data_IF_251889703032
#
_entry.id   IF_251889703032
#
_cell.length_a   1.000
_cell.length_b   1.000
_cell.length_c   1.000
_cell.angle_alpha   90.00
_cell.angle_beta   90.00
_cell.angle_gamma   90.00
#
_symmetry.space_group_name_H-M   'P 1'
#
loop_
_entity.id
_entity.type
_entity.pdbx_description
1 polymer ?
#
# COMPACT_ATOMS: atom_id res chain seq x y z
N UNK A 1 -48.81 -34.40 47.45
CA UNK A 1 -47.41 -34.57 47.76
C UNK A 1 -46.29 -34.34 46.62
N UNK A 2 -45.97 -33.00 46.79
CA UNK A 2 -44.82 -32.75 45.47
C UNK A 2 -43.84 -32.11 45.79
N UNK A 3 -42.59 -32.43 45.63
CA UNK A 3 -41.37 -32.59 46.23
C UNK A 3 -40.64 -31.37 45.26
N UNK A 4 -40.21 -30.29 45.64
CA UNK A 4 -39.40 -29.53 44.70
C UNK A 4 -37.78 -29.90 44.90
N UNK A 5 -37.62 -30.39 43.63
CA UNK A 5 -35.93 -30.73 43.06
C UNK A 5 -35.85 -28.73 42.87
N UNK A 6 -34.52 -28.04 43.34
CA UNK A 6 -33.95 -27.36 43.40
C UNK A 6 -32.55 -27.93 42.56
N UNK A 7 -32.64 -27.40 41.54
CA UNK A 7 -31.19 -27.66 40.70
C UNK A 7 -30.11 -26.78 40.61
N UNK A 8 -28.94 -26.19 41.17
CA UNK A 8 -28.51 -25.63 41.90
C UNK A 8 -26.96 -25.55 40.92
N UNK A 9 -26.84 -24.56 39.68
CA UNK A 9 -26.35 -24.90 38.69
C UNK A 9 -25.04 -23.75 39.09
N UNK A 10 -23.91 -24.68 39.03
CA UNK A 10 -22.83 -24.07 39.33
C UNK A 10 -21.86 -23.93 38.22
N UNK A 11 -21.98 -21.87 38.50
CA UNK A 11 -21.50 -21.57 36.81
C UNK A 11 -20.12 -21.36 37.65
N UNK A 12 -18.75 -21.99 36.67
CA UNK A 12 -17.68 -22.07 37.06
C UNK A 12 -17.02 -20.71 36.19
N UNK A 13 -16.49 -19.73 36.97
CA UNK A 13 -16.24 -18.82 36.03
C UNK A 13 -14.34 -18.62 35.21
N UNK A 14 -14.83 -19.42 34.31
CA UNK A 14 -12.92 -19.43 33.67
C UNK A 14 -12.38 -18.28 33.57
N UNK A 15 -11.20 -17.53 33.94
CA UNK A 15 -10.78 -16.20 33.64
C UNK A 15 -11.07 -16.03 32.40
N UNK A 16 -11.26 -15.37 31.35
CA UNK A 16 -10.93 -15.12 30.34
C UNK A 16 -9.72 -14.04 30.32
N UNK A 17 -8.55 -14.66 30.28
CA UNK A 17 -7.18 -13.78 29.87
C UNK A 17 -7.43 -13.24 28.63
N UNK A 18 -8.03 -12.12 28.43
CA UNK A 18 -7.56 -11.51 27.54
C UNK A 18 -5.92 -11.28 26.98
N UNK A 19 -5.74 -12.12 26.39
CA UNK A 19 -4.19 -11.88 25.61
C UNK A 19 -4.37 -10.94 24.59
N UNK A 20 -4.47 -10.01 25.18
CA UNK A 20 -4.22 -8.55 24.08
C UNK A 20 -3.05 -8.34 23.68
N UNK A 21 -2.30 -9.56 22.30
CA UNK A 21 -1.54 -9.68 21.23
C UNK A 21 -1.58 -7.92 20.77
N UNK A 22 -0.49 -6.74 20.81
CA UNK A 22 -0.49 -6.22 20.36
C UNK A 22 -0.03 -6.39 19.11
N UNK A 23 -0.30 -5.41 17.94
CA UNK A 23 0.26 -5.74 16.72
C UNK A 23 1.40 -5.74 16.58
N UNK A 24 2.17 -6.54 15.42
CA UNK A 24 3.61 -6.74 15.55
C UNK A 24 3.92 -5.79 14.64
N UNK A 25 4.66 -5.28 15.39
CA UNK A 25 5.72 -4.01 15.40
C UNK A 25 6.60 -4.32 14.19
N UNK A 26 5.97 -3.07 12.89
CA UNK A 26 7.20 -2.91 11.72
C UNK A 26 8.21 -3.44 11.50
N UNK A 27 9.17 -4.44 10.91
CA UNK A 27 10.36 -4.30 11.54
C UNK A 27 11.01 -2.95 10.90
N UNK A 28 12.53 -2.79 11.10
CA UNK A 28 12.92 -1.71 10.72
C UNK A 28 13.40 -1.56 9.68
N UNK A 29 13.55 -0.76 8.79
CA UNK A 29 13.86 -0.20 7.57
C UNK A 29 15.39 -0.24 7.34
N UNK A 30 16.01 -1.07 6.07
CA UNK A 30 17.22 -0.49 5.94
C UNK A 30 17.46 0.47 4.90
N UNK A 31 17.62 1.83 5.40
CA UNK A 31 17.42 2.68 4.72
C UNK A 31 18.38 2.85 3.67
N UNK A 32 19.73 2.29 3.71
CA UNK A 32 21.06 1.95 2.80
C UNK A 32 20.56 1.36 1.27
N UNK A 33 19.26 -0.33 1.44
CA UNK A 33 18.59 -0.82 0.69
C UNK A 33 18.05 -0.22 -0.51
N UNK A 34 18.97 -0.38 -1.61
CA UNK A 34 18.06 0.44 -2.83
C UNK A 34 16.69 -0.29 -3.17
N UNK A 35 16.13 1.22 -3.63
CA UNK A 35 14.46 0.54 -3.94
C UNK A 35 14.14 0.61 -5.33
N UNK A 36 13.18 -0.27 -5.68
CA UNK A 36 12.66 -0.37 -7.17
C UNK A 36 11.04 -0.09 -7.18
N UNK A 37 11.52 1.40 -7.35
CA UNK A 37 9.77 2.06 -7.48
C UNK A 37 9.11 1.83 -8.39
N UNK A 38 8.42 0.70 -8.62
CA UNK A 38 8.06 0.31 -10.22
C UNK A 38 6.60 1.11 -10.43
N UNK A 39 6.33 2.57 -9.88
CA UNK A 39 5.29 3.37 -9.78
C UNK A 39 4.06 3.22 -9.49
N UNK A 40 3.38 3.65 -9.70
CA UNK A 40 1.44 3.99 -9.25
C UNK A 40 0.42 3.84 -10.60
N UNK A 41 -0.28 2.62 -9.93
CA UNK A 41 -0.70 1.90 -11.13
C UNK A 41 -2.09 3.04 -11.39
N UNK A 42 -3.35 3.48 -12.01
CA UNK A 42 -4.61 3.98 -12.22
C UNK A 42 -5.18 3.13 -12.48
N UNK A 43 -6.20 3.11 -11.55
CA UNK A 43 -7.81 2.09 -11.97
C UNK A 43 -9.06 2.93 -12.49
N UNK A 44 -9.32 2.93 -13.00
CA UNK A 44 -10.76 3.51 -13.65
C UNK A 44 -11.41 2.62 -13.03
N UNK A 45 -12.48 2.78 -12.21
CA UNK A 45 -13.80 1.54 -12.95
C UNK A 45 -14.87 2.54 -12.79
N UNK A 46 -14.65 3.49 -12.41
CA UNK A 46 -15.90 4.72 -12.69
C UNK A 46 -16.54 4.76 -14.18
N UNK A 47 -16.00 4.17 -15.41
CA UNK A 47 -15.97 4.30 -16.90
C UNK A 47 -15.84 5.61 -17.03
N UNK A 48 -15.91 6.86 -16.52
CA UNK A 48 -15.62 8.03 -17.03
C UNK A 48 -14.43 8.07 -18.18
N UNK A 49 -13.16 7.34 -18.09
CA UNK A 49 -12.08 7.34 -18.75
C UNK A 49 -12.53 6.60 -20.29
N UNK A 50 -13.56 4.90 -20.27
CA UNK A 50 -13.62 4.63 -21.29
C UNK A 50 -14.46 5.38 -22.00
N UNK A 51 -15.69 6.13 -21.90
CA UNK A 51 -16.88 7.00 -22.16
C UNK A 51 -16.00 8.39 -23.06
N UNK A 52 -15.18 8.85 -22.18
CA UNK A 52 -14.59 10.00 -22.80
C UNK A 52 -12.73 10.52 -22.69
N UNK A 53 -12.24 9.19 -22.32
CA UNK A 53 -10.84 9.39 -23.17
C UNK A 53 -10.61 9.38 -21.78
N UNK A 54 -8.85 9.19 -21.30
CA UNK A 54 -8.15 9.58 -20.18
C UNK A 54 -7.96 10.93 -19.83
N UNK A 55 -8.25 11.48 -18.66
CA UNK A 55 -8.16 12.99 -18.23
C UNK A 55 -6.41 13.02 -18.34
N UNK A 56 -6.37 14.49 -18.48
CA UNK A 56 -4.93 14.63 -18.38
C UNK A 56 -4.27 15.62 -17.19
N UNK A 57 -5.67 16.05 -16.37
CA UNK A 57 -5.23 16.47 -14.62
C UNK A 57 -5.19 14.76 -13.79
N UNK A 58 -5.73 14.01 -14.24
CA UNK A 58 -5.86 12.53 -13.49
C UNK A 58 -4.06 12.12 -13.62
N UNK A 59 -3.68 12.04 -14.91
CA UNK A 59 -2.80 11.44 -15.46
C UNK A 59 -1.82 12.47 -14.75
N UNK A 60 -1.77 14.15 -14.82
CA UNK A 60 -0.99 14.89 -14.27
C UNK A 60 -0.66 14.07 -12.53
N UNK A 61 -1.40 14.00 -11.79
CA UNK A 61 -1.95 13.66 -10.43
C UNK A 61 -0.88 12.23 -10.46
N UNK A 62 -1.33 11.88 -11.50
CA UNK A 62 -0.39 10.27 -11.03
C UNK A 62 1.76 10.10 -11.29
N UNK A 63 1.80 11.35 -11.93
CA UNK A 63 2.76 12.23 -12.09
C UNK A 63 3.57 12.93 -10.93
N UNK A 64 2.75 13.41 -10.31
CA UNK A 64 2.34 14.16 -9.30
C UNK A 64 2.74 12.89 -7.62
N UNK A 65 1.83 12.04 -7.83
CA UNK A 65 1.84 11.01 -6.58
C UNK A 65 3.75 10.53 -6.91
N UNK A 66 3.81 10.08 -7.60
CA UNK A 66 4.97 9.58 -7.82
C UNK A 66 6.44 10.48 -7.56
N UNK A 67 6.56 11.73 -7.94
CA UNK A 67 7.17 12.36 -7.59
C UNK A 67 7.50 13.08 -6.23
N UNK A 68 6.01 13.16 -5.31
CA UNK A 68 6.35 12.99 -4.23
C UNK A 68 6.91 11.57 -3.39
N UNK A 69 6.25 10.39 -3.95
CA UNK A 69 6.94 9.52 -2.78
C UNK A 69 8.22 9.16 -3.37
N UNK A 70 8.91 9.74 -4.53
CA UNK A 70 10.41 9.53 -4.81
C UNK A 70 11.10 10.39 -3.78
N UNK A 71 10.51 11.60 -3.92
CA UNK A 71 10.98 12.86 -2.68
C UNK A 71 11.06 12.47 -1.33
N UNK A 72 10.00 11.86 -0.81
CA UNK A 72 9.88 11.10 0.62
C UNK A 72 10.93 10.28 0.76
N UNK A 73 10.92 9.25 -0.02
CA UNK A 73 12.08 8.08 0.05
C UNK A 73 13.39 8.36 0.16
N UNK A 74 13.94 9.59 -1.00
CA UNK A 74 14.93 9.59 -1.05
C UNK A 74 15.42 10.89 0.59
N UNK A 75 14.36 11.88 0.83
CA UNK A 75 14.45 12.55 1.97
C UNK A 75 14.93 11.29 3.22
N UNK A 76 14.45 9.96 3.16
CA UNK A 76 14.76 9.42 4.50
C UNK A 76 15.76 8.46 4.01
N UNK A 77 16.83 8.40 3.13
CA UNK A 77 17.89 8.02 2.75
C UNK A 77 17.71 6.50 1.69
N UNK A 78 17.06 6.79 1.00
CA UNK A 78 17.22 5.89 0.55
C UNK A 78 17.19 6.19 -0.98
N UNK A 79 18.26 4.81 -1.68
CA UNK A 79 18.60 5.19 -3.05
C UNK A 79 17.26 4.46 -3.93
N UNK A 80 16.65 5.39 -5.14
CA UNK A 80 15.88 4.32 -6.05
C UNK A 80 16.53 4.23 -7.01
N UNK A 81 16.45 3.13 -7.52
CA UNK A 81 16.65 2.32 -9.07
C UNK A 81 16.61 2.93 -10.14
N UNK A 82 17.58 2.96 -11.10
CA UNK A 82 17.51 2.40 -12.83
C UNK A 82 16.42 1.67 -12.96
N UNK A 83 15.17 2.11 -13.32
CA UNK A 83 14.57 0.93 -14.11
C UNK A 83 14.46 0.89 -15.26
N UNK A 84 15.56 1.30 -16.01
CA UNK A 84 16.02 0.97 -17.46
C UNK A 84 16.20 -0.80 -17.86
N UNK A 85 16.92 -1.49 -17.21
CA UNK A 85 17.06 -3.00 -16.96
C UNK A 85 15.76 -3.95 -17.21
N UNK A 86 14.63 -3.16 -16.85
CA UNK A 86 13.24 -3.91 -16.67
C UNK A 86 12.17 -2.79 -17.75
N UNK A 87 12.56 -1.62 -18.19
CA UNK A 87 11.56 -0.81 -18.93
C UNK A 87 10.50 -1.59 -19.96
N UNK A 88 10.61 -2.20 -20.70
CA UNK A 88 10.02 -3.01 -21.72
C UNK A 88 9.01 -4.28 -20.62
N UNK A 89 9.81 -4.79 -19.45
CA UNK A 89 8.34 -5.29 -19.16
C UNK A 89 7.57 -4.63 -18.14
N UNK A 90 8.26 -3.65 -17.50
CA UNK A 90 7.27 -2.52 -16.98
C UNK A 90 6.44 -1.70 -17.61
N UNK A 91 6.45 -1.40 -19.12
CA UNK A 91 5.54 -0.71 -19.97
C UNK A 91 4.81 -1.72 -20.61
N UNK A 92 5.09 -3.12 -20.60
CA UNK A 92 4.00 -4.02 -20.56
C UNK A 92 2.91 -4.69 -19.56
N UNK A 93 3.24 -4.12 -18.34
CA UNK A 93 2.82 -4.45 -17.35
C UNK A 93 1.42 -3.47 -16.70
N UNK A 94 0.45 -3.60 -16.64
CA UNK A 94 -0.73 -2.78 -16.39
C UNK A 94 -0.81 -2.39 -14.98
N UNK A 95 -0.29 -3.31 -14.25
CA UNK A 95 -0.55 -2.87 -12.66
C UNK A 95 0.58 -3.83 -11.85
N UNK A 96 1.95 -3.20 -11.74
CA UNK A 96 2.68 -4.28 -10.58
C UNK A 96 2.17 -4.74 -9.45
N UNK A 97 1.03 -4.16 -8.72
CA UNK A 97 0.63 -4.80 -7.26
C UNK A 97 -0.18 -5.50 -7.85
N UNK A 98 -0.74 -5.96 -9.10
CA UNK A 98 -1.50 -6.86 -9.48
C UNK A 98 -1.15 -7.95 -10.45
N UNK A 99 0.04 -8.14 -10.51
CA UNK A 99 0.77 -8.76 -11.86
C UNK A 99 1.18 -10.47 -11.72
N UNK A 100 0.92 -10.67 -10.46
CA UNK A 100 1.60 -12.37 -10.44
C UNK A 100 2.66 -12.47 -10.28
N UNK A 101 3.38 -12.01 -9.06
CA UNK A 101 4.64 -11.57 -8.92
C UNK A 101 5.92 -11.01 -9.79
N UNK A 102 5.18 -10.71 -10.91
CA UNK A 102 6.30 -9.80 -12.09
C UNK A 102 7.24 -8.98 -11.19
N UNK A 103 6.46 -8.11 -10.31
CA UNK A 103 7.01 -7.17 -9.31
C UNK A 103 8.17 -7.58 -8.50
N UNK A 104 7.83 -8.79 -8.24
CA UNK A 104 9.53 -9.21 -7.53
C UNK A 104 10.15 -10.05 -8.72
N UNK A 105 9.80 -10.47 -9.59
CA UNK A 105 10.98 -10.60 -10.61
C UNK A 105 11.58 -9.87 -11.48
N UNK A 106 11.39 -8.44 -11.36
CA UNK A 106 11.88 -7.40 -11.59
C UNK A 106 12.85 -7.10 -10.70
N UNK A 107 12.60 -6.63 -9.53
CA UNK A 107 13.33 -6.73 -8.31
C UNK A 107 14.44 -7.46 -7.89
N UNK A 108 14.27 -8.88 -8.36
CA UNK A 108 15.46 -9.40 -8.37
C UNK A 108 15.96 -9.68 -9.19
N UNK A 109 15.82 -8.75 -11.12
CA UNK A 109 16.42 -8.81 -11.95
C UNK A 109 17.05 -7.32 -11.79
N UNK A 110 16.61 -6.37 -10.99
CA UNK A 110 17.28 -5.27 -10.32
C UNK A 110 18.53 -5.61 -9.62
N UNK A 111 18.34 -6.76 -8.44
CA UNK A 111 19.33 -6.76 -7.47
C UNK A 111 18.75 -5.53 -6.86
N UNK A 112 17.15 -5.44 -6.16
CA UNK A 112 16.58 -4.47 -5.45
C UNK A 112 16.67 -5.37 -4.02
N UNK A 113 16.55 -4.50 -3.29
CA UNK A 113 16.50 -4.44 -1.81
C UNK A 113 14.95 -4.33 -1.00
N UNK A 114 14.18 -3.46 -1.94
CA UNK A 114 12.91 -3.42 -1.97
C UNK A 114 12.30 -3.23 -3.43
N UNK A 115 11.29 -3.88 -3.64
CA UNK A 115 9.67 -3.19 -4.47
C UNK A 115 9.00 -2.14 -4.03
N UNK A 116 9.14 -1.10 -4.42
CA UNK A 116 7.67 -0.36 -3.82
C UNK A 116 6.63 -0.04 -5.16
N UNK A 117 5.35 -0.57 -4.71
CA UNK A 117 4.52 -0.41 -6.24
C UNK A 117 3.49 0.62 -5.23
N UNK A 118 2.57 1.53 -6.20
CA UNK A 118 1.21 1.74 -5.71
C UNK A 118 0.28 1.83 -6.52
N UNK A 119 -1.13 2.01 -6.56
CA UNK A 119 -2.01 2.36 -6.99
C UNK A 119 -3.06 3.15 -7.02
N UNK A 120 -3.79 3.48 -7.37
CA UNK A 120 -4.76 4.60 -7.01
C UNK A 120 -5.96 4.02 -8.05
N UNK A 121 -7.11 3.48 -7.50
CA UNK A 121 -8.29 3.37 -8.04
C UNK A 121 -9.28 4.45 -7.81
N UNK A 122 -9.77 4.53 -9.04
CA UNK A 122 -11.02 5.77 -9.09
C UNK A 122 -12.33 4.29 -9.38
N UNK A 123 -13.27 5.08 -8.39
CA UNK A 123 -14.97 4.44 -7.92
C UNK A 123 -15.61 5.97 -9.11
N UNK A 124 -15.59 6.81 -8.15
CA UNK A 124 -16.18 8.08 -9.06
C UNK A 124 -15.45 9.20 -8.59
N UNK A 125 -15.34 10.61 -9.22
CA UNK A 125 -14.77 11.85 -8.64
C UNK A 125 -14.84 12.08 -7.01
N UNK A 126 -15.83 11.62 -6.62
CA UNK A 126 -16.17 11.40 -5.15
C UNK A 126 -15.42 10.60 -4.01
N UNK A 127 -14.90 8.97 -5.06
CA UNK A 127 -14.84 7.79 -4.63
C UNK A 127 -13.42 7.52 -5.12
N UNK A 128 -12.02 7.90 -4.11
CA UNK A 128 -10.84 7.14 -4.75
C UNK A 128 -11.03 6.33 -3.34
N UNK A 129 -9.75 5.33 -4.12
CA UNK A 129 -8.79 4.47 -2.82
C UNK A 129 -7.42 5.01 -3.57
N UNK A 130 -6.13 4.42 -2.65
CA UNK A 130 -4.83 5.10 -3.36
C UNK A 130 -4.30 3.33 -2.16
N UNK A 131 -3.42 3.03 -2.65
CA UNK A 131 -2.51 2.29 -1.92
C UNK A 131 -1.16 1.96 -2.22
N UNK A 132 0.27 2.11 -1.07
CA UNK A 132 1.27 1.95 -1.34
C UNK A 132 1.94 0.79 -0.48
N UNK A 133 2.46 -0.06 -1.29
CA UNK A 133 3.20 -1.39 -0.82
C UNK A 133 4.97 -1.36 -1.18
N UNK A 134 5.66 -1.65 0.03
CA UNK A 134 6.37 -1.90 0.12
C UNK A 134 7.14 -3.11 0.61
N UNK A 135 7.85 -3.96 -0.45
CA UNK A 135 8.29 -5.82 -0.13
C UNK A 135 9.19 -5.66 -0.09
N UNK A 136 10.12 -6.66 0.55
CA UNK A 136 11.48 -6.74 0.93
C UNK A 136 12.12 -7.80 0.09
N UNK A 137 13.18 -7.66 -0.55
CA UNK A 137 13.70 -8.78 -1.29
C UNK A 137 14.87 -10.07 -0.77
N UNK A 138 14.66 -10.84 -1.13
CA UNK A 138 14.15 -11.52 -2.43
C UNK A 138 12.43 -12.61 -2.45
N UNK A 139 11.73 -12.49 -1.07
CA UNK A 139 10.80 -13.62 -0.69
C UNK A 139 9.76 -12.75 -0.59
N UNK A 140 9.82 -11.36 -1.13
CA UNK A 140 8.20 -10.46 -1.38
C UNK A 140 7.66 -10.21 -0.19
N UNK A 141 8.17 -10.52 1.36
CA UNK A 141 7.53 -10.05 2.15
C UNK A 141 7.07 -8.53 2.22
N UNK A 142 6.03 -8.32 2.83
CA UNK A 142 5.60 -7.04 3.20
C UNK A 142 6.32 -6.44 3.78
N UNK A 143 6.72 -5.24 4.16
CA UNK A 143 7.57 -4.59 5.43
C UNK A 143 7.10 -3.61 5.41
N UNK A 144 6.14 -2.78 4.62
CA UNK A 144 5.36 -1.26 4.75
C UNK A 144 4.02 -1.57 3.76
N UNK A 145 2.96 -1.10 3.89
CA UNK A 145 1.74 -1.10 3.46
C UNK A 145 0.75 -0.45 4.20
N UNK A 146 0.25 0.52 2.82
CA UNK A 146 -1.13 1.38 3.70
C UNK A 146 -2.20 1.17 2.42
N UNK A 147 -3.57 1.45 3.00
CA UNK A 147 -4.26 1.68 1.76
C UNK A 147 -5.23 2.99 2.68
N UNK A 148 -5.65 3.89 1.67
CA UNK A 148 -6.58 5.55 2.29
C UNK A 148 -7.53 5.24 1.10
N UNK A 149 -8.71 6.04 1.51
CA UNK A 149 -9.98 6.47 0.41
C UNK A 149 -9.52 7.90 0.76
N UNK A 150 -9.96 8.66 -0.47
CA UNK A 150 -9.99 9.89 -0.63
C UNK A 150 -11.55 10.26 -1.15
N UNK A 151 -11.76 11.24 -0.37
CA UNK A 151 -13.48 11.95 -0.94
C UNK A 151 -13.41 12.71 -1.85
N UNK A 152 -12.38 13.27 -2.79
CA UNK A 152 -12.52 13.93 -3.38
C UNK A 152 -11.81 13.24 -4.99
N UNK A 153 -11.18 14.41 -5.79
CA UNK A 153 -10.71 13.95 -7.15
C UNK A 153 -9.77 15.64 -7.39
N UNK A 154 -8.94 15.68 -6.38
CA UNK A 154 -8.08 17.13 -6.79
C UNK A 154 -6.69 16.90 -6.33
N UNK A 155 -5.61 17.57 -7.00
CA UNK A 155 -4.25 17.64 -6.52
C UNK A 155 -4.12 17.50 -4.94
N UNK A 156 -4.99 18.10 -4.25
CA UNK A 156 -4.71 18.64 -2.72
C UNK A 156 -5.04 17.15 -1.88
N UNK A 157 -6.21 16.62 -2.79
CA UNK A 157 -7.09 15.21 -2.37
C UNK A 157 -6.15 14.28 -2.43
N UNK A 158 -4.74 14.36 -3.30
CA UNK A 158 -4.72 13.01 -3.65
C UNK A 158 -2.90 12.95 -2.93
N UNK A 159 -2.33 14.44 -2.92
CA UNK A 159 -1.36 14.46 -1.94
C UNK A 159 -1.07 14.31 -0.28
N UNK A 160 -2.52 14.67 -0.02
CA UNK A 160 -3.01 14.68 1.77
C UNK A 160 -2.92 12.76 1.70
N UNK A 161 -3.45 11.94 0.96
CA UNK A 161 -4.06 10.56 0.84
C UNK A 161 -2.52 10.11 1.11
N UNK A 162 -1.61 10.32 0.01
CA UNK A 162 -0.11 9.49 -0.28
C UNK A 162 0.88 10.06 1.42
N UNK A 163 0.77 11.52 1.64
CA UNK A 163 1.63 12.26 2.28
C UNK A 163 0.88 11.41 3.64
N UNK A 164 -0.16 11.12 4.24
CA UNK A 164 -0.74 10.42 5.17
C UNK A 164 -0.07 8.97 4.92
N UNK A 165 -0.07 8.15 4.15
CA UNK A 165 0.44 6.78 4.06
C UNK A 165 1.87 7.10 4.63
N UNK A 166 2.73 8.12 3.93
CA UNK A 166 4.25 7.85 4.57
C UNK A 166 4.65 8.45 5.84
N UNK A 167 3.54 9.20 6.30
CA UNK A 167 3.90 10.00 7.33
C UNK A 167 3.40 8.83 8.75
N UNK A 168 2.12 7.93 8.45
CA UNK A 168 1.84 7.13 9.54
C UNK A 168 2.17 5.65 9.47
N UNK A 169 2.72 5.12 8.16
CA UNK A 169 3.06 3.92 7.75
C UNK A 169 4.21 3.34 7.44
N UNK A 170 5.03 4.79 7.08
CA UNK A 170 6.23 4.51 6.12
C UNK A 170 7.20 4.60 7.20
N UNK A 171 6.91 6.06 7.37
CA UNK A 171 8.35 6.90 7.92
C UNK A 171 7.83 7.67 9.28
N UNK A 172 6.21 7.46 10.40
CA UNK A 172 5.89 7.74 11.32
C UNK A 172 7.19 7.53 12.04
N UNK A 173 6.97 8.50 13.42
CA UNK A 173 7.55 7.87 14.82
C UNK A 173 6.89 7.56 15.46
N UNK A 174 7.56 6.08 15.84
CA UNK A 174 6.94 5.59 17.21
C UNK A 174 6.21 6.28 18.23
#
# INVERSE_FOLDING_TARGET
MLRRFALTVLLAALPFGAAQAGAPESPPLDRKGPVAFLGVAFLDTSTEGAYFGARDDETARLALLRDEVARRFRAEGFTLMDLSPVAAELEATVNPAKCYGCDLRMGRKLGAAYVLEGEVQKVSNLILSMNLVLLEMPEGRMVRGRSVDIRSNTDESWLRGIRYILDNHYFGKE
#
